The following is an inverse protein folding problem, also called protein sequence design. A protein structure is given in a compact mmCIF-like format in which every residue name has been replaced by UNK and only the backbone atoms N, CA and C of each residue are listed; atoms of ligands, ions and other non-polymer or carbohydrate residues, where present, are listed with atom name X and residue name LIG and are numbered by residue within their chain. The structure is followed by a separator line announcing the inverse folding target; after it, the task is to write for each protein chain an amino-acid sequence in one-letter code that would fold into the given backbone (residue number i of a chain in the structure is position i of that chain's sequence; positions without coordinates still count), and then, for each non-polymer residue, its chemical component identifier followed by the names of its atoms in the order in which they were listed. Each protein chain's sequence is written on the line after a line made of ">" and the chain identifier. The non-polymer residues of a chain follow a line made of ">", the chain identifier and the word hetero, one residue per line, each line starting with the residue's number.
data_IF_328028412589
#
_entry.id   IF_328028412589
#
_cell.length_a   1.000
_cell.length_b   1.000
_cell.length_c   1.000
_cell.angle_alpha   90.00
_cell.angle_beta   90.00
_cell.angle_gamma   90.00
#
_symmetry.space_group_name_H-M   'P 1'
#
loop_
_entity.id
_entity.type
_entity.pdbx_description
1 polymer ?
#
# COMPACT_ATOMS: atom_id res chain seq x y z
N UNK A 1 3.89 -12.54 25.04
CA UNK A 1 4.30 -12.50 23.36
C UNK A 1 3.74 -10.64 22.85
N UNK A 2 4.61 -10.17 22.96
CA UNK A 2 3.91 -8.80 22.51
C UNK A 2 3.45 -8.58 20.51
N UNK A 3 2.57 -8.96 20.27
CA UNK A 3 2.07 -9.41 19.01
C UNK A 3 3.27 -7.92 18.49
N UNK A 4 4.01 -7.57 17.45
CA UNK A 4 4.80 -6.81 16.52
C UNK A 4 3.36 -6.06 15.45
N UNK A 5 2.75 -5.48 16.01
CA UNK A 5 1.34 -5.07 15.47
C UNK A 5 1.95 -3.41 15.31
N UNK A 6 2.43 -2.84 13.59
CA UNK A 6 2.41 -2.25 13.48
C UNK A 6 1.30 -1.11 13.69
N UNK A 7 0.99 0.07 14.61
CA UNK A 7 0.10 1.02 15.20
C UNK A 7 0.00 1.54 13.29
N UNK A 8 -1.21 1.95 13.00
CA UNK A 8 -1.89 2.78 12.05
C UNK A 8 -1.60 4.27 12.35
N UNK A 9 -1.61 5.22 11.03
CA UNK A 9 -1.23 6.54 11.41
C UNK A 9 -1.92 7.09 12.66
N UNK A 10 -2.82 6.43 12.19
CA UNK A 10 -4.59 7.18 12.95
C UNK A 10 -4.78 5.90 13.83
N UNK A 11 -5.19 5.66 15.60
CA UNK A 11 -5.67 5.34 16.48
C UNK A 11 -7.00 4.62 16.31
N UNK A 12 -7.87 5.06 15.81
CA UNK A 12 -8.97 4.64 15.40
C UNK A 12 -8.89 3.79 13.61
N UNK A 13 -8.38 3.60 13.03
CA UNK A 13 -8.12 3.20 11.82
C UNK A 13 -6.94 1.58 12.05
N UNK A 14 -6.54 1.64 13.34
CA UNK A 14 -5.76 0.30 14.07
C UNK A 14 -6.44 -0.77 14.07
N UNK A 15 -7.48 -0.86 14.58
CA UNK A 15 -8.10 -2.13 14.33
C UNK A 15 -8.70 -2.55 12.95
N UNK A 16 -9.03 -1.41 11.75
CA UNK A 16 -9.12 -2.12 10.48
C UNK A 16 -7.67 -2.28 10.16
N UNK A 17 -6.90 -1.43 10.64
CA UNK A 17 -5.28 -1.98 9.68
C UNK A 17 -4.89 -3.56 10.33
N UNK A 18 -5.37 -3.53 11.31
CA UNK A 18 -4.78 -5.62 11.96
C UNK A 18 -5.74 -6.49 11.11
N UNK A 19 -7.30 -5.96 11.07
CA UNK A 19 -8.08 -7.10 10.50
C UNK A 19 -7.70 -7.36 8.57
N UNK A 20 -7.27 -6.26 7.98
CA UNK A 20 -6.53 -6.34 7.21
C UNK A 20 -5.50 -7.15 6.80
N UNK A 21 -4.20 -6.33 7.22
CA UNK A 21 -2.56 -6.81 7.95
C UNK A 21 -2.71 -8.70 7.70
N UNK A 22 -3.81 -8.90 8.66
CA UNK A 22 -4.69 -10.68 8.72
C UNK A 22 -4.68 -10.99 7.40
N UNK A 23 -5.20 -10.40 6.71
CA UNK A 23 -6.09 -11.18 5.28
C UNK A 23 -4.62 -10.48 4.46
N UNK A 24 -4.07 -10.20 4.24
CA UNK A 24 -3.16 -9.71 3.15
C UNK A 24 -2.56 -10.44 3.05
N UNK A 25 -1.78 -11.07 4.59
CA UNK A 25 -0.62 -11.83 5.02
C UNK A 25 -0.97 -13.39 4.35
N UNK A 26 -2.01 -13.75 4.55
CA UNK A 26 -2.65 -15.22 3.95
C UNK A 26 -2.98 -15.43 3.02
N UNK A 27 -3.21 -14.18 2.43
CA UNK A 27 -3.62 -13.89 0.97
C UNK A 27 -2.59 -13.76 0.05
N UNK A 28 -1.38 -13.29 0.49
CA UNK A 28 -0.54 -13.06 0.00
C UNK A 28 0.74 -13.87 -0.56
N UNK A 29 0.60 -15.29 0.98
CA UNK A 29 1.59 -16.53 1.21
C UNK A 29 0.67 -17.22 -0.28
N UNK A 30 -0.43 -17.50 -0.82
CA UNK A 30 -1.61 -18.10 -1.46
C UNK A 30 -1.11 -17.12 -2.88
N UNK A 31 -0.77 -16.23 -2.89
CA UNK A 31 -0.36 -15.84 -4.15
C UNK A 31 1.08 -15.95 -4.76
N UNK A 32 1.70 -16.10 -4.20
CA UNK A 32 3.30 -16.61 -4.13
C UNK A 32 3.60 -17.93 -4.48
N UNK A 33 2.33 -18.78 -4.51
CA UNK A 33 2.30 -20.20 -4.36
C UNK A 33 2.19 -20.51 -6.11
N UNK A 34 3.07 -21.11 -7.02
CA UNK A 34 2.95 -21.25 -8.48
C UNK A 34 1.68 -22.23 -8.71
N UNK A 35 1.03 -22.84 -7.75
CA UNK A 35 -0.70 -23.52 -7.93
C UNK A 35 -1.22 -22.75 -8.22
N UNK A 36 -1.72 -20.85 -7.92
CA UNK A 36 -2.55 -20.48 -7.96
C UNK A 36 -2.91 -19.55 -9.05
N UNK A 37 -4.08 -20.06 -9.79
CA UNK A 37 -4.23 -19.13 -10.98
C UNK A 37 -5.00 -17.62 -10.68
N UNK A 38 -3.48 -16.88 -11.38
CA UNK A 38 -3.83 -15.56 -11.07
C UNK A 38 -4.80 -14.63 -12.16
N UNK A 39 -5.38 -15.64 -13.07
CA UNK A 39 -6.27 -14.91 -13.88
C UNK A 39 -8.07 -14.79 -13.28
N UNK A 40 -8.09 -15.27 -11.86
CA UNK A 40 -9.72 -15.69 -11.69
C UNK A 40 -9.46 -15.39 -9.78
N UNK A 41 -8.34 -15.07 -9.13
CA UNK A 41 -8.48 -14.54 -8.00
C UNK A 41 -8.99 -13.26 -7.68
N UNK A 42 -9.86 -13.27 -7.47
CA UNK A 42 -10.35 -11.91 -6.88
C UNK A 42 -10.28 -11.89 -5.37
N UNK A 43 -9.33 -10.67 -5.23
CA UNK A 43 -8.75 -10.00 -3.92
C UNK A 43 -9.76 -10.15 -2.85
N UNK A 44 -10.09 -11.28 -1.58
CA UNK A 44 -10.85 -11.37 -0.91
C UNK A 44 -10.70 -10.16 0.11
N UNK A 45 -9.49 -9.60 0.10
CA UNK A 45 -9.20 -8.31 1.50
C UNK A 45 -9.17 -6.99 0.79
N UNK A 46 -10.48 -7.10 -0.56
CA UNK A 46 -10.35 -5.59 -1.25
C UNK A 46 -10.98 -4.91 -0.43
N UNK A 47 -12.23 -5.48 0.38
CA UNK A 47 -13.12 -4.82 0.95
C UNK A 47 -13.13 -4.07 1.66
N UNK A 48 -11.72 -4.65 2.85
CA UNK A 48 -11.14 -4.43 4.02
C UNK A 48 -10.07 -2.99 3.87
N UNK A 49 -9.54 -3.71 2.76
CA UNK A 49 -8.56 -2.67 2.10
C UNK A 49 -9.41 -1.36 1.90
N UNK A 50 -10.45 -1.39 1.13
CA UNK A 50 -11.09 0.06 1.04
C UNK A 50 -11.34 0.64 2.33
N UNK A 51 -12.24 0.11 3.05
CA UNK A 51 -12.54 0.50 4.44
C UNK A 51 -11.18 0.86 5.35
N UNK A 52 -10.59 0.56 4.95
CA UNK A 52 -8.79 1.03 5.93
C UNK A 52 -8.55 2.11 5.37
N UNK A 53 -8.35 2.08 3.93
CA UNK A 53 -7.50 3.23 3.13
C UNK A 53 -8.91 4.64 3.36
N UNK A 54 -9.97 4.47 3.20
CA UNK A 54 -11.33 5.37 3.64
C UNK A 54 -11.20 5.56 4.96
N UNK A 55 -11.09 5.40 5.83
CA UNK A 55 -10.34 5.69 6.85
C UNK A 55 -9.60 6.90 7.35
N UNK A 56 -8.56 6.51 6.54
CA UNK A 56 -6.34 6.92 6.45
C UNK A 56 -6.99 7.80 5.79
N UNK A 57 -7.69 8.30 4.83
CA UNK A 57 -7.72 9.41 3.61
C UNK A 57 -8.31 10.45 4.32
N UNK A 58 -9.67 10.48 4.79
CA UNK A 58 -10.66 10.90 5.79
C UNK A 58 -10.29 11.73 6.74
N UNK A 59 -9.25 10.69 7.45
CA UNK A 59 -8.20 11.92 8.96
C UNK A 59 -6.98 12.30 7.99
N UNK A 60 -6.64 11.79 7.04
CA UNK A 60 -5.59 12.50 6.70
C UNK A 60 -5.46 14.10 6.14
N UNK A 61 -7.08 14.25 5.61
CA UNK A 61 -7.40 15.15 5.09
C UNK A 61 -8.18 16.05 5.96
N UNK A 62 -8.45 15.78 6.98
CA UNK A 62 -9.00 16.33 8.32
C UNK A 62 -7.93 16.52 9.36
N UNK A 63 -6.61 16.32 9.31
CA UNK A 63 -6.03 16.11 10.61
C UNK A 63 -4.87 16.88 10.18
N UNK A 64 -4.43 17.34 8.95
CA UNK A 64 -3.20 17.75 8.06
C UNK A 64 -1.91 17.61 9.01
N UNK A 65 -1.93 16.54 10.15
CA UNK A 65 -0.74 16.74 11.07
C UNK A 65 0.39 16.65 10.64
N UNK A 66 0.34 16.02 9.30
CA UNK A 66 1.83 15.70 8.57
C UNK A 66 1.84 16.36 7.38
N UNK A 67 2.79 17.16 6.53
CA UNK A 67 2.82 17.89 5.69
C UNK A 67 2.72 16.87 4.30
N UNK A 68 1.76 15.72 4.58
CA UNK A 68 1.62 14.64 3.27
C UNK A 68 0.98 15.60 2.06
N UNK A 69 1.85 15.65 1.09
CA UNK A 69 1.06 15.73 -0.21
C UNK A 69 0.64 14.76 -0.88
N UNK A 70 -1.00 14.27 -0.26
CA UNK A 70 -1.71 13.73 -0.90
C UNK A 70 -1.95 13.62 -2.59
N UNK A 71 -1.53 14.92 -3.29
CA UNK A 71 -1.40 14.85 -5.09
C UNK A 71 -0.25 13.87 -5.50
N UNK A 72 0.98 14.36 -4.40
CA UNK A 72 2.13 13.28 -4.90
C UNK A 72 2.19 11.85 -4.71
N UNK A 73 1.09 11.17 -3.72
CA UNK A 73 0.56 9.83 -3.45
C UNK A 73 0.07 9.25 -4.41
N UNK A 74 -0.84 10.00 -5.32
CA UNK A 74 -1.63 9.86 -6.00
C UNK A 74 -1.07 9.98 -7.74
N UNK A 75 0.58 10.17 -7.33
CA UNK A 75 0.89 10.35 -8.94
C UNK A 75 1.61 8.44 -8.97
N UNK A 76 1.27 8.36 -10.42
CA UNK A 76 1.52 7.01 -11.09
C UNK A 76 3.00 7.15 -11.46
N UNK A 77 3.96 6.82 -10.35
CA UNK A 77 5.51 7.19 -10.90
C UNK A 77 5.79 5.90 -11.67
N UNK A 78 5.58 4.72 -11.35
CA UNK A 78 5.94 3.25 -11.37
C UNK A 78 5.32 3.39 -13.42
N UNK A 79 6.48 3.14 -14.46
CA UNK A 79 5.91 3.51 -15.75
C UNK A 79 5.98 5.02 -16.36
N UNK A 80 6.06 6.05 -15.81
CA UNK A 80 6.08 7.13 -16.17
C UNK A 80 7.28 7.61 -16.85
N UNK A 81 7.62 8.71 -17.66
CA UNK A 81 8.45 9.09 -18.42
C UNK A 81 9.35 9.75 -17.35
N UNK A 82 8.94 10.36 -16.17
CA UNK A 82 10.14 10.54 -15.50
C UNK A 82 11.33 9.37 -14.67
N UNK A 83 9.99 8.23 -14.62
CA UNK A 83 11.45 6.91 -14.12
C UNK A 83 12.38 6.51 -15.17
N UNK A 84 11.55 6.37 -16.67
CA UNK A 84 12.63 6.04 -17.40
C UNK A 84 13.76 7.16 -17.77
N UNK A 85 13.45 8.42 -17.22
CA UNK A 85 14.75 9.46 -17.33
C UNK A 85 15.41 8.91 -16.51
N UNK A 86 15.51 8.68 -14.89
CA UNK A 86 16.24 8.80 -14.20
C UNK A 86 16.87 6.87 -14.29
N UNK A 87 16.66 6.25 -14.84
CA UNK A 87 16.99 5.12 -15.29
C UNK A 87 18.01 5.12 -16.24
N UNK A 88 18.13 6.03 -17.09
CA UNK A 88 18.88 6.45 -18.37
C UNK A 88 19.83 7.21 -17.90
N UNK A 89 19.48 8.20 -16.79
CA UNK A 89 21.15 9.44 -15.97
C UNK A 89 21.89 8.17 -15.18
N UNK A 90 20.97 7.32 -14.79
CA UNK A 90 22.32 6.05 -13.65
C UNK A 90 23.36 5.46 -14.58
N UNK A 91 22.89 5.03 -16.03
CA UNK A 91 23.47 4.53 -16.69
C UNK A 91 24.94 5.23 -17.06
N UNK A 92 24.23 6.09 -17.37
CA UNK A 92 25.79 7.34 -17.85
C UNK A 92 26.50 7.95 -16.99
N UNK A 93 26.65 8.19 -15.62
CA UNK A 93 27.38 8.61 -14.93
C UNK A 93 28.52 7.41 -14.53
N UNK A 94 28.11 5.70 -14.56
CA UNK A 94 28.99 4.78 -14.46
C UNK A 94 29.56 4.15 -15.54
N UNK A 95 30.11 5.71 -16.49
CA UNK A 95 31.12 5.01 -17.66
C UNK A 95 31.83 6.19 -16.88
#
# INVERSE_FOLDING_TARGET
>A
MSDRQMPSIFHECDELKQVYDKCFSEFFQKFITPNYRHQYAVNPCERLHEAYNDCVKERLEKTKIYDIDLDELRKEVIGSEEDKLKHQQQQQHKK
#
